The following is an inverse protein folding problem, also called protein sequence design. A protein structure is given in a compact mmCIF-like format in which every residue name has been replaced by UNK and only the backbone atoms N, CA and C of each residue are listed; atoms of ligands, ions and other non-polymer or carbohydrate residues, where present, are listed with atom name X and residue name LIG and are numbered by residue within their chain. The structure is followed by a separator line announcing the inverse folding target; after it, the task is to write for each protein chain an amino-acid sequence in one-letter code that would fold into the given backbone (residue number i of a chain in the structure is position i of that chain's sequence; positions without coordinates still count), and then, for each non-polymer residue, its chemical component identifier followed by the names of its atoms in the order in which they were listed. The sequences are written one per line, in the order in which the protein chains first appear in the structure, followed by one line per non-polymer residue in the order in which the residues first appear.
data_IF_102734816108
#
_entry.id   IF_102734816108
#
_cell.length_a   1.000
_cell.length_b   1.000
_cell.length_c   1.000
_cell.angle_alpha   90.00
_cell.angle_beta   90.00
_cell.angle_gamma   90.00
#
_symmetry.space_group_name_H-M   'P 1'
#
loop_
_entity.id
_entity.type
_entity.pdbx_description
1 polymer ?
#
# COMPACT_ATOMS: atom_id res chain seq x y z
N UNK A 1 -8.88 -35.18 3.98
CA UNK A 1 -7.31 -34.23 3.62
C UNK A 1 -7.97 -32.82 2.82
N UNK A 2 -8.16 -32.10 3.85
CA UNK A 2 -8.61 -31.03 3.27
C UNK A 2 -7.21 -29.97 2.42
N UNK A 3 -7.49 -29.89 1.23
CA UNK A 3 -6.56 -28.96 0.27
C UNK A 3 -7.18 -27.36 1.05
N UNK A 4 -6.34 -26.87 1.95
CA UNK A 4 -6.49 -25.58 2.09
C UNK A 4 -6.09 -25.06 0.82
N UNK A 5 -7.13 -24.03 -0.03
CA UNK A 5 -6.64 -23.47 -1.10
C UNK A 5 -6.24 -22.27 -0.93
N UNK A 6 -4.80 -21.54 -0.93
CA UNK A 6 -3.79 -20.55 -0.42
C UNK A 6 -5.13 -19.38 -0.92
N UNK A 7 -5.71 -18.98 0.24
CA UNK A 7 -6.49 -17.90 0.23
C UNK A 7 -6.02 -16.68 0.19
N UNK A 8 -5.73 -16.50 -1.28
CA UNK A 8 -5.12 -14.33 -0.81
C UNK A 8 -5.73 -14.23 -1.41
N UNK A 9 -5.79 -12.94 0.25
CA UNK A 9 -6.32 -11.62 0.49
C UNK A 9 -5.51 -10.30 -0.28
N UNK A 10 -6.84 -9.70 -1.21
CA UNK A 10 -6.11 -8.62 -1.62
C UNK A 10 -7.34 -7.18 -0.70
N UNK A 11 -6.10 -6.45 0.31
CA UNK A 11 -6.69 -5.28 0.62
C UNK A 11 -6.27 -3.84 0.12
N UNK A 12 -7.21 -3.62 -1.07
CA UNK A 12 -6.56 -2.41 -1.57
C UNK A 12 -7.17 -0.81 -1.07
N UNK A 13 -6.30 -0.02 -0.87
CA UNK A 13 -6.87 1.61 -0.95
C UNK A 13 -6.42 2.14 -2.07
N UNK A 14 -7.41 2.52 -3.06
CA UNK A 14 -7.25 3.83 -3.69
C UNK A 14 -7.56 5.01 -3.83
N UNK A 15 -6.98 6.00 -4.38
CA UNK A 15 -7.80 7.73 -4.70
C UNK A 15 -8.23 7.56 -5.76
N UNK A 16 -8.37 6.34 -6.83
CA UNK A 16 -8.36 6.75 -8.08
C UNK A 16 -9.52 5.51 -8.15
N UNK A 17 -10.84 5.78 -9.54
CA UNK A 17 -11.83 5.03 -9.85
C UNK A 17 -11.27 4.31 -11.21
N UNK A 18 -9.87 4.17 -11.13
CA UNK A 18 -9.20 3.39 -12.18
C UNK A 18 -9.52 1.72 -12.23
N UNK A 19 -9.43 1.84 -10.54
CA UNK A 19 -9.26 0.59 -9.92
C UNK A 19 -10.50 -0.20 -9.35
N UNK A 20 -11.67 -0.44 -10.12
CA UNK A 20 -12.67 -1.34 -10.44
C UNK A 20 -12.52 -2.99 -10.23
N UNK A 21 -12.88 -3.65 -8.86
CA UNK A 21 -12.95 -4.85 -9.33
C UNK A 21 -14.15 -4.62 -7.81
N UNK A 22 -14.84 -6.18 -7.85
CA UNK A 22 -15.92 -6.40 -7.10
C UNK A 22 -15.21 -7.62 -5.83
N UNK A 23 -15.07 -6.78 -4.62
CA UNK A 23 -14.09 -7.85 -3.65
C UNK A 23 -14.88 -8.97 -3.21
N UNK A 24 -14.23 -10.28 -3.06
CA UNK A 24 -14.98 -11.74 -2.40
C UNK A 24 -13.76 -11.74 -1.11
N UNK A 25 -14.94 -12.80 -0.29
CA UNK A 25 -14.28 -12.92 1.16
C UNK A 25 -13.74 -12.01 1.93
N UNK A 26 -12.55 -11.98 2.62
CA UNK A 26 -12.16 -11.06 3.18
C UNK A 26 -11.03 -9.70 2.41
N UNK A 27 -11.28 -10.15 1.10
CA UNK A 27 -10.55 -8.97 0.42
C UNK A 27 -11.24 -7.43 0.04
N UNK A 28 -10.71 -6.76 0.26
CA UNK A 28 -11.70 -5.05 0.34
C UNK A 28 -10.88 -4.10 -0.85
N UNK A 29 -11.79 -3.11 -1.20
CA UNK A 29 -11.17 -2.45 -2.06
C UNK A 29 -12.45 -1.19 -1.38
N UNK A 30 -11.28 0.40 -0.98
CA UNK A 30 -11.42 1.12 -0.39
C UNK A 30 -11.24 1.70 -0.83
N UNK A 31 -12.06 2.74 -1.89
CA UNK A 31 -12.14 4.40 -1.64
C UNK A 31 -12.33 5.37 -0.88
N UNK A 32 -10.66 6.23 -1.08
CA UNK A 32 -9.99 7.13 -0.07
C UNK A 32 -10.19 8.19 -0.88
N UNK A 33 -10.14 9.62 0.18
CA UNK A 33 -9.99 11.30 -0.61
C UNK A 33 -8.66 11.50 0.37
N UNK A 34 -7.97 12.63 -0.33
CA UNK A 34 -6.90 13.08 0.50
C UNK A 34 -6.97 13.45 2.22
N UNK A 35 -8.57 13.37 2.24
CA UNK A 35 -8.76 13.94 3.72
C UNK A 35 -9.44 12.54 4.76
N UNK A 36 -9.70 11.69 4.15
CA UNK A 36 -9.98 10.10 5.00
C UNK A 36 -8.59 9.45 4.62
N UNK A 37 -7.19 9.62 3.68
CA UNK A 37 -5.99 8.59 3.48
C UNK A 37 -5.52 8.34 4.50
N UNK A 38 -5.09 8.61 6.11
CA UNK A 38 -4.69 7.63 6.92
C UNK A 38 -5.66 7.23 7.71
N UNK A 39 -6.97 7.56 7.99
CA UNK A 39 -8.12 6.33 8.11
C UNK A 39 -8.32 5.44 7.54
N UNK A 40 -8.35 5.09 6.15
CA UNK A 40 -8.54 4.71 5.38
C UNK A 40 -7.93 3.01 5.67
N UNK A 41 -6.11 4.02 5.32
CA UNK A 41 -5.02 3.08 5.60
C UNK A 41 -5.11 2.80 6.74
N UNK A 42 -5.55 3.08 7.80
CA UNK A 42 -5.65 2.59 9.36
C UNK A 42 -6.93 1.39 9.55
N UNK A 43 -7.76 1.84 9.00
CA UNK A 43 -9.07 0.59 8.71
C UNK A 43 -8.19 -0.44 7.74
N UNK A 44 -7.60 -0.42 6.91
CA UNK A 44 -7.24 -1.70 6.37
C UNK A 44 -6.39 -2.51 6.80
N UNK A 45 -5.01 -1.79 7.32
CA UNK A 45 -4.20 -2.48 8.24
C UNK A 45 -5.21 -2.99 9.45
N UNK A 46 -6.26 -2.75 10.09
CA UNK A 46 -6.72 -3.04 11.28
C UNK A 46 -7.64 -4.63 10.67
N UNK A 47 -7.78 -4.31 9.70
CA UNK A 47 -9.03 -5.27 8.80
C UNK A 47 -7.70 -6.54 8.33
N UNK A 48 -6.46 -6.31 7.98
CA UNK A 48 -5.46 -7.28 7.42
C UNK A 48 -5.10 -7.69 8.96
N UNK A 49 -4.76 -6.94 10.06
CA UNK A 49 -4.53 -7.86 11.27
C UNK A 49 -5.34 -8.93 11.95
N UNK A 50 -6.88 -8.56 11.40
CA UNK A 50 -7.36 -9.71 11.72
C UNK A 50 -7.39 -10.79 10.91
N UNK A 51 -6.68 -10.84 10.44
CA UNK A 51 -6.40 -12.39 9.25
C UNK A 51 -5.10 -12.82 9.52
N UNK A 52 -3.91 -12.17 10.04
CA UNK A 52 -2.73 -12.92 10.93
C UNK A 52 -2.35 -14.09 11.44
N UNK A 53 -1.70 -14.56 11.14
CA UNK A 53 -0.57 -14.66 10.31
C UNK A 53 -0.64 -14.91 8.59
N UNK A 54 0.01 -14.32 8.04
CA UNK A 54 0.45 -14.43 6.69
C UNK A 54 1.85 -15.12 6.41
N UNK A 55 1.65 -15.48 5.48
CA UNK A 55 3.01 -16.02 5.08
C UNK A 55 3.49 -15.49 4.25
N UNK A 56 3.33 -14.86 3.52
CA UNK A 56 4.19 -13.52 2.64
C UNK A 56 3.10 -12.69 2.81
N UNK A 57 3.71 -11.74 2.88
CA UNK A 57 2.77 -10.06 2.52
C UNK A 57 3.82 -9.22 0.61
N UNK A 58 2.39 -8.99 -0.60
CA UNK A 58 3.07 -8.56 -1.08
C UNK A 58 2.69 -6.91 -1.04
N UNK A 59 3.52 -5.91 -1.08
CA UNK A 59 3.32 -4.66 -0.82
C UNK A 59 3.20 -4.00 -2.20
N UNK A 60 2.15 -3.70 -2.87
CA UNK A 60 1.98 -2.41 -4.03
C UNK A 60 1.84 -1.23 -3.27
N UNK A 61 3.08 -0.90 -4.04
CA UNK A 61 3.28 0.84 -3.57
C UNK A 61 3.28 1.48 -4.43
N UNK A 62 1.90 1.85 -4.51
CA UNK A 62 1.37 2.51 -5.02
C UNK A 62 1.67 4.36 -4.87
N UNK A 63 2.06 5.18 -6.05
CA UNK A 63 2.23 6.68 -5.66
C UNK A 63 1.31 7.70 -6.70
N UNK A 64 0.52 6.87 -6.86
CA UNK A 64 -0.57 7.76 -7.56
C UNK A 64 -1.61 8.73 -6.64
N UNK A 65 -1.79 8.16 -5.22
CA UNK A 65 -2.37 8.94 -4.04
C UNK A 65 -1.72 10.24 -4.44
N UNK A 66 -0.80 10.58 -4.69
CA UNK A 66 -0.02 11.99 -4.72
C UNK A 66 -0.46 12.88 -5.70
N UNK A 67 -0.70 11.95 -7.01
CA UNK A 67 -1.93 12.75 -8.21
C UNK A 67 -2.96 13.19 -7.87
N UNK A 68 -3.57 12.21 -6.89
CA UNK A 68 -4.77 12.25 -6.18
C UNK A 68 -4.95 13.58 -5.57
N UNK A 69 -3.66 14.13 -4.78
CA UNK A 69 -3.31 15.19 -3.96
C UNK A 69 -3.55 14.32 -2.27
N UNK A 70 -3.12 13.53 -2.11
CA UNK A 70 -2.54 12.88 -0.50
C UNK A 70 -1.02 13.80 -0.61
N UNK A 71 -0.95 14.15 0.49
CA UNK A 71 0.05 15.06 0.98
C UNK A 71 1.79 13.86 0.68
N UNK A 72 2.57 14.37 0.93
CA UNK A 72 3.70 13.46 0.35
C UNK A 72 4.08 13.58 2.17
N UNK A 73 3.97 13.96 2.94
CA UNK A 73 3.59 13.24 4.53
C UNK A 73 2.92 12.19 5.05
N UNK A 74 1.41 12.58 3.91
CA UNK A 74 0.96 10.74 4.32
C UNK A 74 1.41 9.79 3.50
N UNK A 75 1.93 9.80 2.62
CA UNK A 75 2.28 8.77 2.12
C UNK A 75 3.67 8.27 2.82
N UNK A 76 4.89 9.24 3.36
CA UNK A 76 5.61 9.02 4.19
C UNK A 76 5.38 8.00 5.18
N UNK A 77 4.02 8.32 5.67
CA UNK A 77 4.05 8.16 6.97
C UNK A 77 3.28 6.79 6.68
N UNK A 78 2.00 6.33 5.50
CA UNK A 78 1.92 5.10 5.49
C UNK A 78 3.41 4.05 4.35
N UNK A 79 3.72 4.59 4.24
CA UNK A 79 5.14 3.77 3.64
C UNK A 79 5.57 2.65 5.68
N UNK A 80 5.65 3.94 6.78
CA UNK A 80 6.24 3.46 8.08
C UNK A 80 5.40 2.44 8.43
N UNK A 81 3.27 2.64 8.60
CA UNK A 81 2.92 1.76 9.04
C UNK A 81 2.89 0.72 8.39
N UNK A 82 2.77 0.87 7.67
CA UNK A 82 2.40 -0.03 6.45
C UNK A 82 3.99 -1.13 6.46
N UNK A 83 5.39 -0.80 6.80
CA UNK A 83 6.65 -1.47 7.11
C UNK A 83 6.38 -1.91 8.57
N UNK A 84 5.76 -1.27 9.21
CA UNK A 84 5.69 -1.38 10.90
C UNK A 84 4.54 -2.98 10.93
N UNK A 85 3.52 -2.37 10.01
CA UNK A 85 2.30 -3.90 9.87
C UNK A 85 3.30 -5.53 9.59
N UNK A 86 3.98 -5.00 8.80
CA UNK A 86 4.62 -6.30 7.44
C UNK A 86 5.33 -7.24 8.61
N UNK A 87 6.43 -6.13 9.33
CA UNK A 87 7.06 -7.02 10.29
C UNK A 87 8.44 -7.72 9.90
N UNK A 88 8.47 -8.70 10.67
CA UNK A 88 9.49 -9.53 9.94
C UNK A 88 8.38 -10.84 8.84
N UNK A 89 7.43 -10.77 8.92
CA UNK A 89 7.13 -11.42 7.60
C UNK A 89 7.32 -11.46 6.16
N UNK A 90 8.13 -12.32 5.49
CA UNK A 90 8.91 -12.18 4.36
C UNK A 90 7.49 -11.67 3.32
N UNK A 91 7.93 -10.42 2.95
CA UNK A 91 7.88 -9.67 2.21
C UNK A 91 8.20 -9.49 0.96
N UNK A 92 7.85 -9.01 -0.34
CA UNK A 92 7.85 -7.87 -1.72
C UNK A 92 7.48 -7.05 -1.78
N UNK A 93 8.19 -5.62 -1.94
CA UNK A 93 7.12 -4.55 -2.61
C UNK A 93 7.26 -4.77 -4.19
N UNK A 94 6.14 -3.79 -4.74
CA UNK A 94 6.10 -3.14 -6.06
C UNK A 94 6.36 -2.06 -6.18
N UNK A 95 7.25 -0.84 -7.02
CA UNK A 95 7.26 0.28 -7.52
C UNK A 95 5.64 0.24 -8.22
N UNK A 96 4.63 1.06 -8.01
CA UNK A 96 3.40 0.88 -8.91
C UNK A 96 3.09 2.21 -9.34
N UNK A 97 1.44 2.19 -9.36
CA UNK A 97 1.08 3.53 -9.68
C UNK A 97 2.05 4.84 -9.23
N UNK A 98 2.37 5.98 -10.40
CA UNK A 98 3.06 7.12 -10.01
C UNK A 98 3.07 7.98 -11.36
N UNK A 99 2.50 9.21 -11.66
CA UNK A 99 2.84 8.98 -12.59
C UNK A 99 2.82 10.78 -12.93
N UNK A 100 3.32 11.34 -14.02
CA UNK A 100 3.70 12.98 -14.70
C UNK A 100 2.71 14.01 -14.56
N UNK A 101 1.05 13.01 -14.23
CA UNK A 101 -0.04 14.13 -14.50
C UNK A 101 -0.03 15.02 -13.33
N UNK A 102 -0.82 16.21 -13.46
CA UNK A 102 -1.10 17.30 -12.96
C UNK A 102 0.21 18.17 -12.75
N UNK A 103 1.11 18.41 -13.90
CA UNK A 103 1.88 18.84 -13.74
C UNK A 103 3.26 18.18 -13.09
N UNK A 104 3.37 17.20 -12.96
CA UNK A 104 4.73 16.13 -12.73
C UNK A 104 5.89 16.12 -13.67
N UNK A 105 6.85 16.04 -13.13
CA UNK A 105 8.57 15.78 -13.85
C UNK A 105 8.56 14.19 -13.22
N UNK A 106 9.29 13.72 -14.22
CA UNK A 106 9.54 12.47 -14.16
C UNK A 106 10.42 12.27 -13.20
N UNK A 107 11.47 13.13 -12.82
CA UNK A 107 12.27 13.47 -11.36
C UNK A 107 11.68 13.53 -9.69
N UNK A 108 10.16 14.30 -10.08
CA UNK A 108 9.50 13.79 -8.80
C UNK A 108 8.88 12.58 -8.77
N UNK A 109 8.69 11.60 -10.07
CA UNK A 109 7.86 10.68 -9.43
C UNK A 109 8.97 9.73 -9.17
N UNK A 110 9.83 9.88 -9.38
CA UNK A 110 11.59 8.84 -9.28
C UNK A 110 11.71 9.12 -7.72
N UNK A 111 11.95 10.52 -7.09
CA UNK A 111 11.82 10.87 -5.49
C UNK A 111 10.83 10.23 -4.83
N UNK A 112 9.10 10.07 -5.73
CA UNK A 112 8.19 9.42 -4.88
C UNK A 112 8.45 7.55 -4.64
N UNK A 113 9.05 7.36 -5.40
CA UNK A 113 9.68 5.93 -5.35
C UNK A 113 10.58 5.28 -4.29
N UNK A 114 11.62 6.61 -4.26
CA UNK A 114 13.21 6.48 -3.36
C UNK A 114 12.24 6.50 -2.15
N UNK A 115 11.26 7.05 -1.98
CA UNK A 115 10.68 6.70 -0.40
C UNK A 115 10.78 5.82 0.25
N UNK A 116 9.67 4.39 -0.59
CA UNK A 116 9.87 2.95 -0.63
C UNK A 116 10.89 2.64 -0.02
N UNK A 117 12.10 3.04 -1.02
CA UNK A 117 13.16 2.09 -1.43
C UNK A 117 14.13 2.52 -0.16
N UNK A 118 14.44 3.68 0.17
CA UNK A 118 15.08 4.55 0.45
C UNK A 118 14.77 3.99 2.59
N UNK A 119 13.31 3.71 2.61
CA UNK A 119 12.67 2.94 3.78
C UNK A 119 13.15 1.51 4.12
N UNK A 120 13.01 0.63 3.08
CA UNK A 120 12.98 -0.23 3.08
C UNK A 120 14.45 -0.93 3.23
N UNK A 121 15.22 -0.13 2.41
CA UNK A 121 16.65 -0.68 2.70
C UNK A 121 17.53 -0.08 3.82
N UNK A 122 16.99 0.49 4.44
CA UNK A 122 17.43 1.26 5.71
C UNK A 122 16.95 0.28 6.96
N UNK A 123 15.58 -0.59 7.07
CA UNK A 123 15.42 -1.92 7.73
C UNK A 123 16.65 -2.69 7.89
N UNK A 124 17.30 -2.85 7.23
CA UNK A 124 18.67 -4.12 6.99
C UNK A 124 19.53 -3.57 8.11
N UNK A 125 19.62 -2.14 8.71
CA UNK A 125 20.73 -1.74 9.28
C UNK A 125 20.35 -1.37 10.80
N UNK A 126 18.59 -1.50 11.14
CA UNK A 126 18.38 -1.88 12.28
C UNK A 126 18.13 -3.36 13.10
#
# INVERSE_FOLDING_TARGET
MSHHLPSVVQIDVTCANFDTYQPDGESRLIYSTPQSYREDITLALHHATLLDPFDIVIYNAGMDPLNSGVSLSDITWREHIVSDFIGDTPAIFALAGGYTWGNKTMDEVVSWHRITIDLWASLETR
#
